data_IF_373592486508
#
_entry.id   IF_373592486508
#
_cell.length_a   1.000
_cell.length_b   1.000
_cell.length_c   1.000
_cell.angle_alpha   90.00
_cell.angle_beta   90.00
_cell.angle_gamma   90.00
#
_symmetry.space_group_name_H-M   'P 1'
#
loop_
_entity.id
_entity.type
_entity.pdbx_description
1 polymer ?
#
# COMPACT_ATOMS: atom_id res chain seq x y z
N UNK A 1 4.92 -9.52 -13.40
CA UNK A 1 3.80 -9.04 -12.95
C UNK A 1 4.20 -8.38 -11.25
N UNK A 2 3.88 -9.49 -10.56
CA UNK A 2 4.23 -9.65 -9.04
C UNK A 2 5.33 -8.30 -8.58
N UNK A 3 6.60 -8.47 -9.23
CA UNK A 3 7.91 -7.56 -8.51
C UNK A 3 7.42 -6.59 -9.32
N UNK A 4 6.90 -6.45 -10.57
CA UNK A 4 6.32 -4.95 -10.55
C UNK A 4 5.46 -3.82 -9.97
N UNK A 5 4.27 -4.40 -9.42
CA UNK A 5 3.45 -3.81 -8.68
C UNK A 5 4.07 -4.41 -7.08
N UNK A 6 5.00 -4.83 -6.63
CA UNK A 6 5.59 -4.77 -5.32
C UNK A 6 6.88 -3.55 -5.37
N UNK A 7 7.78 -3.44 -6.13
CA UNK A 7 8.45 -2.34 -6.56
C UNK A 7 7.18 -0.89 -6.49
N UNK A 8 6.26 -0.81 -7.04
CA UNK A 8 5.57 0.63 -7.23
C UNK A 8 4.95 0.33 -5.99
N UNK A 9 4.83 -0.35 -5.02
CA UNK A 9 4.29 -0.42 -3.92
C UNK A 9 5.23 0.24 -2.92
N UNK A 10 6.71 -0.22 -2.78
CA UNK A 10 7.71 0.56 -2.33
C UNK A 10 7.97 1.96 -2.80
N UNK A 11 7.68 2.17 -3.97
CA UNK A 11 8.49 3.45 -4.64
C UNK A 11 7.02 4.85 -3.70
N UNK A 12 5.51 4.05 -3.84
CA UNK A 12 4.60 4.80 -3.52
C UNK A 12 4.69 4.92 -1.85
N UNK A 13 4.82 3.86 -1.13
CA UNK A 13 5.47 4.01 0.23
C UNK A 13 6.56 5.27 0.84
N UNK A 14 7.29 5.22 -0.08
CA UNK A 14 8.53 6.04 0.29
C UNK A 14 8.13 7.39 -0.13
N UNK A 15 7.32 7.55 -1.59
CA UNK A 15 6.35 9.00 -1.96
C UNK A 15 5.94 9.60 -0.50
N UNK A 16 4.59 8.85 -0.23
CA UNK A 16 3.70 9.09 0.58
C UNK A 16 4.36 9.35 2.07
N UNK A 17 5.32 8.47 2.28
CA UNK A 17 6.65 8.69 3.70
C UNK A 17 6.84 10.12 3.64
N UNK A 18 7.54 10.57 2.34
CA UNK A 18 7.98 12.21 2.28
C UNK A 18 6.99 12.99 2.41
N UNK A 19 5.89 12.73 1.65
CA UNK A 19 4.66 13.74 1.81
C UNK A 19 4.34 14.15 3.49
N UNK A 20 4.15 12.89 4.10
CA UNK A 20 4.01 12.90 5.18
C UNK A 20 4.90 13.66 6.76
N UNK A 21 6.16 13.69 6.21
CA UNK A 21 7.22 13.47 6.90
C UNK A 21 7.14 14.74 8.27
N UNK A 22 6.19 15.28 7.59
CA UNK A 22 5.50 17.23 7.72
C UNK A 22 4.53 16.54 9.59
N UNK A 23 3.58 16.08 9.46
CA UNK A 23 2.39 15.78 10.42
C UNK A 23 2.52 14.78 11.40
N UNK A 24 4.13 14.01 11.57
CA UNK A 24 4.06 13.36 12.58
C UNK A 24 3.17 12.15 13.11
N UNK A 25 2.09 11.75 12.16
CA UNK A 25 1.45 11.08 12.49
C UNK A 25 1.86 9.46 12.72
N UNK A 26 2.02 8.46 13.92
CA UNK A 26 2.69 7.67 14.06
C UNK A 26 2.22 6.51 13.50
N UNK A 27 0.50 6.57 13.21
CA UNK A 27 0.10 5.50 12.83
C UNK A 27 0.36 5.58 11.26
N UNK A 28 0.29 6.62 10.53
CA UNK A 28 0.59 6.98 9.02
C UNK A 28 1.82 6.04 8.65
N UNK A 29 3.17 6.42 9.36
CA UNK A 29 4.45 5.74 9.49
C UNK A 29 4.58 4.20 9.63
N UNK A 30 3.86 4.02 10.88
CA UNK A 30 3.60 2.13 10.93
C UNK A 30 3.42 1.65 9.49
N UNK A 31 1.82 2.18 9.03
CA UNK A 31 1.12 1.58 7.63
C UNK A 31 2.06 1.07 7.06
N UNK A 32 2.88 2.91 6.49
CA UNK A 32 3.62 2.60 5.33
C UNK A 32 4.86 1.98 5.35
N UNK A 33 5.55 1.54 6.67
CA UNK A 33 6.60 0.79 6.98
C UNK A 33 6.22 -0.99 6.90
N UNK A 34 4.42 -1.14 6.87
CA UNK A 34 3.96 -2.42 6.64
C UNK A 34 4.35 -2.78 5.17
N UNK A 35 3.54 -1.52 4.71
CA UNK A 35 3.34 -1.84 3.12
C UNK A 35 4.68 -2.00 2.07
N UNK A 36 6.05 -1.24 2.73
CA UNK A 36 7.00 -1.44 2.29
C UNK A 36 7.75 -2.87 2.59
N UNK A 37 7.56 -3.41 3.58
CA UNK A 37 8.07 -4.78 4.13
C UNK A 37 7.08 -5.93 3.21
N UNK A 38 5.95 -5.62 3.04
CA UNK A 38 4.92 -6.87 1.93
C UNK A 38 6.04 -6.19 0.95
N UNK A 39 6.06 -5.30 0.53
CA UNK A 39 7.42 -4.90 -0.55
C UNK A 39 8.41 -6.00 -0.98
N UNK A 40 8.89 -5.52 -0.13
CA UNK A 40 10.80 -6.20 0.04
C UNK A 40 10.03 -7.31 -0.08
N UNK A 41 9.03 -8.30 1.03
CA UNK A 41 9.33 -9.59 1.02
C UNK A 41 8.75 -10.52 -0.28
N UNK A 42 8.08 -9.81 -0.76
CA UNK A 42 7.26 -10.36 -2.15
C UNK A 42 8.13 -10.44 -3.33
N UNK A 43 9.23 -9.29 -3.23
CA UNK A 43 10.25 -9.63 -4.68
C UNK A 43 11.00 -10.76 -3.98
N UNK A 44 11.48 -10.66 -2.84
CA UNK A 44 12.50 -11.56 -2.27
C UNK A 44 11.86 -12.88 -1.98
N UNK A 45 10.87 -13.47 -1.91
CA UNK A 45 9.84 -14.31 -2.48
C UNK A 45 10.01 -14.90 -4.14
N UNK A 46 9.78 -14.06 -4.95
CA UNK A 46 9.85 -13.74 -6.34
C UNK A 46 11.75 -13.73 -6.88
N UNK A 47 12.38 -13.36 -5.78
CA UNK A 47 14.12 -13.72 -6.64
C UNK A 47 14.22 -15.39 -6.17
N UNK A 48 13.78 -15.47 -5.22
CA UNK A 48 14.70 -16.77 -4.69
C UNK A 48 13.49 -17.92 -4.82
N UNK A 49 12.69 -17.82 -5.89
CA UNK A 49 11.37 -18.33 -6.07
C UNK A 49 11.00 -19.24 -5.31
N UNK A 50 11.18 -18.79 -3.67
CA UNK A 50 10.35 -19.36 -2.80
C UNK A 50 8.92 -19.13 -2.34
N UNK A 51 7.87 -20.21 -2.12
CA UNK A 51 6.44 -20.21 -2.05
C UNK A 51 6.05 -19.35 -1.09
N UNK A 52 5.43 -18.38 -1.44
CA UNK A 52 4.77 -17.64 0.05
C UNK A 52 4.26 -18.25 1.65
N UNK A 53 4.64 -17.86 2.55
CA UNK A 53 4.61 -18.36 3.46
C UNK A 53 3.54 -17.42 4.36
N UNK A 54 2.99 -18.10 5.63
CA UNK A 54 2.34 -17.53 6.37
C UNK A 54 2.34 -15.62 7.23
N UNK A 55 4.16 -15.70 6.95
CA UNK A 55 4.65 -14.12 7.30
C UNK A 55 4.02 -13.42 6.02
N UNK A 56 3.64 -13.57 4.82
CA UNK A 56 3.46 -12.65 3.69
C UNK A 56 1.91 -12.36 3.92
N UNK A 57 1.58 -13.52 4.51
CA UNK A 57 0.02 -12.93 4.52
C UNK A 57 -0.60 -12.67 5.51
N UNK A 58 0.27 -11.91 6.53
CA UNK A 58 0.13 -11.34 7.70
C UNK A 58 0.29 -9.93 7.59
N UNK A 59 1.58 -10.10 6.81
CA UNK A 59 2.13 -8.59 6.93
C UNK A 59 1.18 -8.09 5.38
N UNK A 60 0.77 -9.34 4.44
CA UNK A 60 -0.59 -8.41 3.11
C UNK A 60 -1.75 -8.28 3.94
N UNK A 61 -2.11 -8.73 4.57
CA UNK A 61 -3.72 -8.67 5.53
C UNK A 61 -3.50 -7.21 6.53
N UNK A 62 -2.54 -7.26 7.06
CA UNK A 62 -1.95 -5.73 7.80
C UNK A 62 -1.96 -4.17 6.78
N UNK A 63 -1.10 -4.60 5.67
CA UNK A 63 -1.34 -3.84 4.61
C UNK A 63 -3.07 -3.14 3.94
N UNK A 64 -3.58 -4.52 4.14
CA UNK A 64 -4.80 -4.31 3.92
C UNK A 64 -5.99 -3.60 4.85
N UNK A 65 -5.08 -3.84 6.43
CA UNK A 65 -6.12 -3.04 7.58
C UNK A 65 -5.66 -1.33 7.31
N UNK A 66 -4.12 -1.03 6.75
CA UNK A 66 -3.47 0.25 6.61
C UNK A 66 -4.69 1.09 5.21
N UNK A 67 -5.11 0.33 4.07
CA UNK A 67 -5.72 0.47 3.15
C UNK A 67 -6.78 1.16 3.49
N UNK A 68 -7.63 0.36 4.89
CA UNK A 68 -8.75 1.00 5.50
C UNK A 68 -8.78 2.00 5.90
N UNK A 69 -7.93 2.22 6.73
CA UNK A 69 -7.28 3.65 7.56
C UNK A 69 -7.11 4.67 6.37
N UNK A 70 -6.35 4.75 4.90
CA UNK A 70 -5.95 5.59 4.04
C UNK A 70 -7.70 5.95 3.47
N UNK A 71 -8.54 4.64 2.77
CA UNK A 71 -10.08 5.21 2.60
C UNK A 71 -10.53 6.26 3.68
N UNK A 72 -10.56 5.63 4.76
CA UNK A 72 -11.05 6.89 5.91
C UNK A 72 -11.19 8.20 5.59
N UNK A 73 -9.20 8.26 5.74
CA UNK A 73 -9.08 9.44 5.92
C UNK A 73 -9.07 10.46 4.59
N UNK A 74 -9.01 9.33 3.24
CA UNK A 74 -9.00 10.45 1.92
C UNK A 74 -10.83 10.48 2.06
N UNK A 75 -11.42 10.15 2.22
CA UNK A 75 -13.19 10.14 2.17
C UNK A 75 -13.13 11.62 3.76
N UNK A 76 -12.51 11.71 4.51
CA UNK A 76 -12.86 12.88 5.08
C UNK A 76 -12.36 13.88 4.17
N UNK A 77 -11.10 14.14 3.69
CA UNK A 77 -10.37 14.91 3.03
C UNK A 77 -11.25 15.37 1.88
N UNK A 78 -11.74 14.67 1.47
CA UNK A 78 -12.96 14.98 0.13
C UNK A 78 -13.63 15.82 0.92
N UNK A 79 -14.58 15.23 1.90
CA UNK A 79 -15.67 16.04 2.84
C UNK A 79 -15.06 17.30 2.58
N UNK A 80 -14.24 17.28 3.72
CA UNK A 80 -13.38 18.65 3.88
C UNK A 80 -13.39 19.55 2.90
N UNK A 81 -12.41 19.45 1.86
CA UNK A 81 -12.55 20.00 0.52
C UNK A 81 -13.40 20.85 -0.10
N UNK A 82 -14.40 19.93 -0.16
CA UNK A 82 -16.00 20.09 -0.64
C UNK A 82 -16.15 21.20 -0.29
N UNK A 83 -16.66 21.19 1.39
CA UNK A 83 -17.44 22.09 1.96
C UNK A 83 -16.90 23.41 2.26
N UNK A 84 -15.22 23.60 2.18
CA UNK A 84 -14.64 25.02 2.34
C UNK A 84 -13.67 25.52 1.67
N UNK A 85 -13.29 24.60 0.60
CA UNK A 85 -12.09 24.78 -0.60
C UNK A 85 -11.02 25.42 0.03
N UNK A 86 -10.82 24.42 1.26
CA UNK A 86 -9.05 24.74 1.93
C UNK A 86 -8.15 24.97 1.11
N UNK A 87 -7.63 23.71 0.29
CA UNK A 87 -6.55 23.01 -0.15
C UNK A 87 -6.15 22.88 -1.77
N UNK A 88 -5.48 23.84 -2.52
CA UNK A 88 -4.63 24.39 -3.68
C UNK A 88 -4.36 22.82 -3.85
N UNK A 89 -3.65 21.56 -3.28
CA UNK A 89 -3.38 20.73 -3.91
C UNK A 89 -3.73 19.24 -2.99
N UNK A 90 -4.86 19.43 -2.66
CA UNK A 90 -5.71 18.05 -2.32
C UNK A 90 -5.87 17.16 -3.22
N UNK A 91 -6.05 17.91 -4.74
CA UNK A 91 -6.60 16.79 -5.41
C UNK A 91 -5.32 16.10 -5.81
N UNK A 92 -3.98 16.11 -5.75
CA UNK A 92 -2.75 15.82 -6.21
C UNK A 92 -2.99 14.19 -4.88
N UNK A 93 -3.06 15.04 -3.76
CA UNK A 93 -2.96 14.21 -2.95
C UNK A 93 -3.73 13.41 -2.58
N UNK A 94 -5.15 13.40 -3.19
CA UNK A 94 -6.06 12.14 -3.39
C UNK A 94 -5.83 11.33 -3.99
N UNK A 95 -5.18 11.51 -5.58
CA UNK A 95 -4.78 10.90 -6.31
C UNK A 95 -3.62 10.02 -5.89
N UNK A 96 -3.02 10.14 -5.53
CA UNK A 96 -1.72 9.80 -4.79
C UNK A 96 -2.25 8.39 -3.93
N UNK A 97 -2.89 9.21 -2.80
CA UNK A 97 -3.26 8.43 -2.03
C UNK A 97 -4.64 7.04 -2.51
N UNK A 98 -5.13 7.31 -3.58
CA UNK A 98 -6.21 6.26 -4.56
C UNK A 98 -5.37 5.24 -5.36
N UNK A 99 -4.38 5.71 -6.13
CA UNK A 99 -3.33 4.83 -6.38
C UNK A 99 -2.51 4.12 -5.80
N UNK A 100 -1.78 4.69 -4.64
CA UNK A 100 -1.40 3.57 -3.15
C UNK A 100 -2.02 2.64 -2.83
N UNK A 101 -3.59 2.70 -2.57
CA UNK A 101 -4.44 1.86 -2.08
C UNK A 101 -4.78 0.87 -3.57
N UNK A 102 -4.92 1.72 -4.20
CA UNK A 102 -4.94 0.13 -5.57
C UNK A 102 -3.80 -0.39 -5.88
N UNK A 103 -2.63 -0.17 -5.74
CA UNK A 103 -1.60 -0.93 -5.79
C UNK A 103 -1.15 -2.02 -4.61
N UNK A 104 -1.44 -1.60 -3.64
CA UNK A 104 -1.48 -2.22 -2.11
C UNK A 104 -2.64 -3.51 -2.77
N UNK A 105 -4.02 -3.23 -3.27
CA UNK A 105 -5.08 -4.30 -3.00
C UNK A 105 -4.86 -5.12 -4.22
N UNK A 106 -4.02 -4.40 -5.20
CA UNK A 106 -3.05 -5.30 -6.37
C UNK A 106 -2.43 -6.32 -6.25
N UNK A 107 -1.39 -5.99 -5.43
CA UNK A 107 -0.46 -6.35 -5.01
C UNK A 107 -1.04 -7.88 -4.03
N UNK A 108 -1.70 -7.82 -3.09
CA UNK A 108 -2.34 -8.63 -2.09
C UNK A 108 -3.11 -10.06 -3.21
N UNK A 109 -4.11 -9.46 -3.92
CA UNK A 109 -4.40 -10.23 -5.14
C UNK A 109 -3.77 -11.20 -5.70
N UNK A 110 -2.75 -10.48 -6.31
CA UNK A 110 -1.63 -11.06 -7.32
C UNK A 110 -0.98 -11.93 -6.81
N UNK A 111 -0.83 -11.61 -5.50
CA UNK A 111 0.59 -12.78 -4.26
C UNK A 111 -0.33 -14.14 -4.25
N UNK A 112 -1.69 -13.92 -4.14
CA UNK A 112 -3.01 -14.83 -3.87
C UNK A 112 -3.19 -15.99 -4.74
N UNK A 113 -3.19 -15.16 -6.16
CA UNK A 113 -3.38 -16.03 -7.13
C UNK A 113 -1.93 -16.64 -7.85
N UNK A 114 -0.83 -15.87 -7.63
CA UNK A 114 0.60 -16.29 -7.83
C UNK A 114 0.78 -17.79 -7.29
N UNK A 115 0.63 -17.65 -5.66
CA UNK A 115 0.90 -19.02 -5.21
C UNK A 115 -0.23 -19.69 -5.36
N UNK A 116 -1.64 -19.53 -5.48
CA UNK A 116 -2.72 -20.21 -5.81
C UNK A 116 -2.37 -21.29 -7.53
N UNK A 117 -1.14 -20.90 -8.09
CA UNK A 117 -0.88 -21.53 -9.63
C UNK A 117 0.41 -22.18 -9.06
N UNK A 118 1.33 -21.79 -8.09
CA UNK A 118 2.47 -22.35 -7.79
C UNK A 118 1.73 -23.76 -7.10
N UNK A 119 0.59 -24.02 -6.24
CA UNK A 119 0.29 -25.34 -5.44
C UNK A 119 -0.05 -26.24 -6.66
N UNK A 120 -0.70 -25.73 -7.37
CA UNK A 120 -1.34 -26.40 -8.57
C UNK A 120 0.18 -26.98 -9.84
N UNK A 121 0.78 -26.61 -9.99
CA UNK A 121 2.59 -26.98 -10.40
C UNK A 121 3.31 -28.18 -9.94
#
# INVERSE_FOLDING_TARGET
MLKATAYLNIILAIAYFLLYLLNSNSYTMAGVLIVFLFGVLVVWSEEKQVKFKALHYIIGAASLVFVRFLLVWVFNVIKSSVEHQYFNNTWLYILLTIVFVLSIVLQFILMYLADRKRLKA
#
